data_IF_988976625331
#
_entry.id   IF_988976625331
#
_cell.length_a   1.000
_cell.length_b   1.000
_cell.length_c   1.000
_cell.angle_alpha   90.00
_cell.angle_beta   90.00
_cell.angle_gamma   90.00
#
_symmetry.space_group_name_H-M   'P 1'
#
loop_
_entity.id
_entity.type
_entity.pdbx_description
1 polymer ?
#
# COMPACT_ATOMS: atom_id res chain seq x y z
N UNK A 1 11.74 -20.84 6.62
CA UNK A 1 12.00 -19.86 8.00
C UNK A 1 10.90 -18.76 7.14
N UNK A 2 10.29 -17.82 7.81
CA UNK A 2 9.78 -16.74 7.02
C UNK A 2 10.81 -15.77 7.07
N UNK A 3 10.42 -15.11 5.52
CA UNK A 3 11.25 -13.93 5.21
C UNK A 3 11.46 -12.82 5.81
N UNK A 4 12.23 -12.31 6.64
CA UNK A 4 12.06 -10.47 7.16
C UNK A 4 12.72 -10.31 6.57
N UNK A 5 12.33 -8.33 6.19
CA UNK A 5 12.91 -7.08 5.38
C UNK A 5 13.74 -7.02 6.35
N UNK A 6 15.14 -6.32 6.42
CA UNK A 6 15.45 -5.23 7.24
C UNK A 6 15.26 -4.50 7.80
N UNK A 7 14.78 -4.44 9.11
CA UNK A 7 14.78 -3.35 9.91
C UNK A 7 15.31 -2.13 9.91
N UNK A 8 14.97 -0.71 9.99
CA UNK A 8 15.40 0.42 10.48
C UNK A 8 16.95 0.41 11.45
N UNK A 9 16.79 -0.31 12.55
CA UNK A 9 17.46 -0.74 13.37
C UNK A 9 19.00 -1.60 13.14
N UNK A 10 18.66 -2.57 11.94
CA UNK A 10 19.90 -3.25 11.41
C UNK A 10 20.62 -2.69 10.28
N UNK A 11 19.53 -1.60 9.21
CA UNK A 11 20.05 -0.98 8.31
C UNK A 11 21.30 0.39 9.02
N UNK A 12 20.79 1.09 10.16
CA UNK A 12 21.98 2.32 11.21
C UNK A 12 23.22 0.71 11.47
N UNK A 13 23.21 -0.28 11.91
CA UNK A 13 24.14 -1.49 12.35
C UNK A 13 25.03 -1.95 11.07
N UNK A 14 24.13 -1.57 9.72
CA UNK A 14 24.87 -2.09 8.34
C UNK A 14 25.67 -0.81 8.47
N UNK A 15 25.13 0.86 8.37
CA UNK A 15 26.25 1.48 8.36
C UNK A 15 27.52 1.92 9.76
N UNK A 16 27.08 1.58 10.68
CA UNK A 16 28.37 1.56 11.53
C UNK A 16 29.35 0.75 11.14
N UNK A 17 28.97 -1.04 11.06
CA UNK A 17 30.20 -1.77 10.97
C UNK A 17 30.57 -1.68 9.34
N UNK A 18 29.65 -0.92 8.41
CA UNK A 18 30.60 -0.48 7.02
C UNK A 18 31.69 0.82 7.85
N UNK A 19 31.32 2.18 8.22
CA UNK A 19 31.95 2.94 8.51
C UNK A 19 33.39 2.38 9.77
N UNK A 20 33.09 1.18 10.33
CA UNK A 20 34.21 0.44 10.85
C UNK A 20 35.33 -0.50 10.18
N UNK A 21 35.02 -0.38 8.55
CA UNK A 21 35.74 -1.20 7.84
C UNK A 21 34.88 -2.90 7.53
N UNK A 22 34.19 -3.15 8.47
CA UNK A 22 33.54 -4.60 8.40
C UNK A 22 33.33 -5.23 7.05
N UNK A 23 33.49 -6.42 6.52
CA UNK A 23 33.14 -6.65 5.23
C UNK A 23 31.25 -7.23 5.33
N UNK A 24 30.93 -7.58 4.34
CA UNK A 24 29.56 -7.37 4.06
C UNK A 24 29.35 -9.28 4.88
N UNK A 25 30.64 -10.13 4.58
CA UNK A 25 30.08 -11.25 5.46
C UNK A 25 30.00 -11.50 6.78
N UNK A 26 31.25 -10.53 7.51
CA UNK A 26 31.25 -10.45 8.38
C UNK A 26 30.24 -9.47 9.33
N UNK A 27 29.14 -8.88 8.53
CA UNK A 27 28.17 -8.02 9.29
C UNK A 27 26.69 -9.19 9.29
N UNK A 28 27.19 -9.73 7.65
CA UNK A 28 25.93 -10.79 8.22
C UNK A 28 25.60 -11.67 9.48
N UNK A 29 27.22 -12.28 9.60
CA UNK A 29 27.05 -12.92 10.89
C UNK A 29 26.70 -12.65 12.06
N UNK A 30 27.37 -10.54 12.03
CA UNK A 30 26.57 -10.05 12.85
C UNK A 30 25.34 -10.03 13.16
N UNK A 31 24.78 -9.80 12.16
CA UNK A 31 23.72 -10.05 12.62
C UNK A 31 22.51 -11.07 12.44
N UNK A 32 23.16 -11.96 11.88
CA UNK A 32 22.10 -13.46 11.91
C UNK A 32 21.89 -13.23 10.77
N UNK A 33 21.71 -12.81 9.49
CA UNK A 33 21.54 -12.24 8.47
C UNK A 33 22.27 -13.43 7.20
N UNK A 34 22.02 -14.03 5.84
CA UNK A 34 22.48 -14.28 5.00
C UNK A 34 23.25 -13.19 4.34
N UNK A 35 24.59 -13.52 4.30
CA UNK A 35 25.53 -12.25 3.38
C UNK A 35 25.43 -12.11 2.50
N UNK A 36 24.09 -12.63 1.66
CA UNK A 36 23.62 -12.23 0.28
C UNK A 36 22.51 -10.96 0.35
N UNK A 37 22.02 -10.78 1.66
CA UNK A 37 21.13 -9.86 2.07
C UNK A 37 21.39 -8.74 2.88
N UNK A 38 22.92 -8.61 2.91
CA UNK A 38 23.91 -7.42 3.13
C UNK A 38 24.40 -6.66 1.95
N UNK A 39 25.41 -7.84 0.84
CA UNK A 39 25.49 -7.46 -0.32
C UNK A 39 24.08 -6.85 -1.38
N UNK A 40 23.09 -7.13 -1.16
CA UNK A 40 22.21 -6.79 -1.80
C UNK A 40 21.42 -5.48 -1.28
N UNK A 41 21.12 -5.11 -0.16
CA UNK A 41 21.05 -4.13 0.56
C UNK A 41 22.40 -2.52 0.16
N UNK A 42 23.59 -2.69 0.23
CA UNK A 42 24.55 -2.53 0.23
C UNK A 42 24.93 -1.87 -1.18
N UNK A 43 24.28 -2.66 -2.42
CA UNK A 43 24.69 -2.52 -3.89
C UNK A 43 23.38 -1.50 -4.02
N UNK A 44 22.62 -1.58 -3.68
CA UNK A 44 21.20 -1.56 -3.73
C UNK A 44 21.00 0.47 -3.49
N UNK A 45 21.75 0.45 -2.31
CA UNK A 45 21.92 1.89 -1.40
C UNK A 45 23.12 2.59 -1.36
N UNK A 46 24.45 1.87 -2.04
CA UNK A 46 25.78 2.44 -1.88
C UNK A 46 24.99 3.96 -2.52
N UNK A 47 25.35 5.29 -2.28
CA UNK A 47 26.03 6.70 -3.01
C UNK A 47 27.51 6.73 -3.12
N UNK A 48 27.26 8.21 -3.64
CA UNK A 48 28.99 8.55 -4.20
C UNK A 48 29.65 8.57 -2.30
N UNK A 49 29.07 9.14 -1.07
CA UNK A 49 29.08 9.60 -0.21
C UNK A 49 29.40 7.93 0.65
N UNK A 50 28.59 6.44 0.36
CA UNK A 50 28.99 5.60 0.94
C UNK A 50 27.33 5.44 1.09
N UNK A 51 27.33 4.16 2.15
CA UNK A 51 26.16 3.81 2.83
C UNK A 51 25.56 4.29 3.96
N UNK A 52 24.19 4.53 3.83
CA UNK A 52 23.88 5.32 5.02
C UNK A 52 22.01 4.59 5.04
N UNK A 53 21.84 4.17 7.01
CA UNK A 53 20.73 3.73 7.08
C UNK A 53 19.15 4.15 6.61
N UNK A 54 19.86 6.05 6.92
CA UNK A 54 18.89 6.69 6.98
C UNK A 54 18.01 6.69 5.15
N UNK A 55 19.35 6.95 4.37
CA UNK A 55 18.48 7.17 3.15
C UNK A 55 18.02 5.46 2.45
N UNK A 56 18.88 4.42 2.94
CA UNK A 56 18.11 2.91 2.70
C UNK A 56 17.07 2.97 2.54
N UNK A 57 16.62 3.06 4.15
CA UNK A 57 15.24 2.83 4.75
C UNK A 57 14.28 3.82 3.49
N UNK A 58 13.82 5.17 3.40
CA UNK A 58 13.53 6.31 2.59
C UNK A 58 13.41 5.53 1.25
N UNK A 59 14.81 4.92 0.47
CA UNK A 59 14.46 4.21 -0.84
C UNK A 59 13.82 2.78 -0.45
N UNK A 60 13.83 2.13 0.38
CA UNK A 60 12.90 0.95 0.75
C UNK A 60 11.27 1.33 0.97
N UNK A 61 11.02 2.30 1.78
CA UNK A 61 9.76 2.53 1.72
C UNK A 61 9.22 3.53 0.12
N UNK A 62 10.21 3.94 0.01
CA UNK A 62 9.76 4.51 -1.62
C UNK A 62 9.26 3.35 -2.78
N UNK A 63 10.43 2.41 -2.76
CA UNK A 63 10.22 1.04 -3.35
C UNK A 63 9.29 0.74 -3.04
N UNK A 64 8.83 0.28 -1.73
CA UNK A 64 8.03 -0.60 -1.26
C UNK A 64 6.19 0.08 -1.36
N UNK A 65 6.44 1.67 -1.89
CA UNK A 65 4.97 2.30 -1.75
C UNK A 65 4.98 1.85 -3.87
N UNK A 66 5.84 2.11 -4.34
CA UNK A 66 5.59 2.00 -6.34
C UNK A 66 5.35 0.82 -6.28
N UNK A 67 6.03 -0.45 -5.70
CA UNK A 67 5.27 -1.60 -5.73
C UNK A 67 4.02 -2.20 -5.22
N UNK A 68 3.30 -1.64 -4.90
CA UNK A 68 1.47 -1.66 -4.63
C UNK A 68 0.79 -1.28 -5.94
N UNK A 69 -0.03 -2.23 -6.12
CA UNK A 69 -0.67 -2.02 -7.78
C UNK A 69 -1.77 -0.50 -7.37
N UNK A 70 -1.48 0.31 -8.13
CA UNK A 70 -2.31 1.37 -8.25
C UNK A 70 -3.71 1.29 -8.31
N UNK A 71 -4.82 1.52 -7.20
CA UNK A 71 -5.70 1.31 -7.14
C UNK A 71 -6.51 1.56 -8.47
N UNK A 72 -7.77 1.14 -8.91
CA UNK A 72 -8.59 1.10 -9.94
C UNK A 72 -9.54 2.78 -9.93
N UNK A 73 -9.34 3.36 -9.15
CA UNK A 73 -10.26 4.75 -9.07
C UNK A 73 -9.26 5.50 -9.69
N UNK A 74 -9.85 6.25 -10.82
CA UNK A 74 -9.57 7.66 -11.62
C UNK A 74 -10.77 8.37 -11.29
N UNK A 75 -10.77 9.38 -11.68
CA UNK A 75 -11.15 10.90 -11.71
C UNK A 75 -12.50 10.85 -11.96
N UNK A 76 -12.52 10.12 -14.03
CA UNK A 76 -13.48 9.49 -14.77
C UNK A 76 -14.19 8.71 -14.62
N UNK A 77 -13.82 7.91 -13.49
CA UNK A 77 -14.69 6.52 -13.47
C UNK A 77 -15.74 6.97 -11.93
N UNK A 78 -14.77 7.49 -11.00
CA UNK A 78 -15.38 8.31 -9.95
C UNK A 78 -16.52 8.96 -9.98
N UNK A 79 -16.23 10.13 -11.53
CA UNK A 79 -17.63 10.75 -11.67
C UNK A 79 -18.75 10.25 -12.39
N UNK A 80 -18.20 9.27 -13.15
CA UNK A 80 -19.84 8.42 -13.79
C UNK A 80 -20.53 7.43 -12.19
N UNK A 81 -19.55 6.52 -11.35
CA UNK A 81 -20.02 6.34 -10.11
C UNK A 81 -21.60 7.59 -9.38
N UNK A 82 -20.38 8.52 -9.62
CA UNK A 82 -21.48 9.29 -8.48
C UNK A 82 -22.52 10.21 -8.89
N UNK A 83 -22.56 10.14 -10.26
CA UNK A 83 -24.00 10.90 -11.32
C UNK A 83 -24.63 9.84 -10.78
N UNK A 84 -24.03 8.33 -10.89
CA UNK A 84 -25.53 7.22 -11.24
C UNK A 84 -25.74 7.19 -9.61
N UNK A 85 -24.97 7.44 -8.34
CA UNK A 85 -25.79 7.49 -7.46
C UNK A 85 -26.62 8.63 -6.74
N UNK A 86 -26.23 9.40 -7.37
CA UNK A 86 -27.14 11.00 -7.62
C UNK A 86 -28.67 10.58 -7.95
N UNK A 87 -28.29 9.67 -9.19
CA UNK A 87 -29.60 9.44 -9.92
C UNK A 87 -29.96 8.24 -9.15
N UNK A 88 -30.04 7.77 -7.95
CA UNK A 88 -30.62 6.82 -6.88
C UNK A 88 -30.28 4.81 -7.08
N UNK A 89 -29.22 5.05 -8.12
CA UNK A 89 -28.58 3.38 -8.63
C UNK A 89 -27.92 3.34 -7.49
N UNK A 90 -28.46 1.82 -7.31
CA UNK A 90 -27.46 0.83 -6.41
C UNK A 90 -25.78 0.56 -6.93
N UNK A 91 -25.07 0.40 -5.63
CA UNK A 91 -23.39 0.21 -6.14
C UNK A 91 -23.85 -1.19 -7.06
N UNK A 92 -24.69 -2.05 -7.04
CA UNK A 92 -24.99 -3.12 -7.99
C UNK A 92 -25.26 -3.09 -8.98
N UNK A 93 -25.97 -2.37 -9.52
CA UNK A 93 -26.71 -1.68 -10.37
C UNK A 93 -25.16 -0.77 -11.30
N UNK A 94 -24.80 -0.09 -10.52
CA UNK A 94 -23.80 0.57 -11.60
C UNK A 94 -22.31 -0.20 -11.53
N UNK A 95 -22.35 -1.24 -10.82
CA UNK A 95 -21.47 -2.44 -11.59
C UNK A 95 -21.18 -3.23 -12.61
N UNK A 96 -22.77 -3.88 -12.63
CA UNK A 96 -23.40 -5.08 -13.86
C UNK A 96 -23.54 -3.76 -14.52
N UNK A 97 -23.62 -2.48 -14.90
CA UNK A 97 -23.59 -1.83 -15.85
C UNK A 97 -22.86 -1.08 -16.30
N UNK A 98 -22.44 0.37 -15.96
CA UNK A 98 -21.59 0.96 -15.61
C UNK A 98 -20.59 1.12 -15.77
N UNK A 99 -20.03 0.26 -14.99
CA UNK A 99 -18.56 -0.26 -14.83
C UNK A 99 -18.39 -1.75 -14.50
N UNK A 100 -19.00 -2.49 -15.67
CA UNK A 100 -18.74 -3.83 -15.89
C UNK A 100 -17.61 -4.75 -16.02
N UNK A 101 -17.04 -5.37 -14.83
CA UNK A 101 -15.72 -5.76 -15.37
C UNK A 101 -14.22 -4.75 -14.62
N UNK A 102 -14.79 -3.38 -14.30
CA UNK A 102 -13.69 -2.61 -14.05
C UNK A 102 -13.62 -2.75 -12.45
N UNK A 103 -15.21 -2.79 -11.79
CA UNK A 103 -14.73 -2.38 -10.49
C UNK A 103 -16.08 -3.58 -10.30
N UNK A 104 -16.24 -3.83 -8.89
CA UNK A 104 -17.17 -5.09 -8.03
C UNK A 104 -18.00 -3.64 -7.48
N UNK A 105 -18.98 -3.77 -6.64
CA UNK A 105 -19.80 -3.13 -6.09
C UNK A 105 -19.42 -3.07 -4.33
N UNK A 106 -18.70 -3.83 -4.47
CA UNK A 106 -17.96 -3.85 -2.87
C UNK A 106 -16.73 -2.92 -2.96
N UNK A 107 -16.14 -2.59 -3.87
CA UNK A 107 -15.08 -1.35 -4.07
C UNK A 107 -15.96 -0.17 -4.32
N UNK A 108 -17.24 -0.12 -4.91
CA UNK A 108 -18.01 1.56 -4.85
C UNK A 108 -18.14 1.30 -3.14
N UNK A 109 -18.54 0.25 -2.66
CA UNK A 109 -19.09 0.49 -1.05
C UNK A 109 -17.92 1.46 -0.24
N UNK A 110 -16.74 0.56 -0.88
CA UNK A 110 -15.67 1.13 -0.16
C UNK A 110 -15.40 2.04 -0.32
N UNK A 111 -15.15 2.95 -1.57
CA UNK A 111 -15.17 4.24 -1.99
C UNK A 111 -15.88 5.22 -1.46
N UNK A 112 -17.00 4.61 -1.27
CA UNK A 112 -18.16 5.77 -0.45
C UNK A 112 -17.95 5.79 1.24
N UNK A 113 -17.61 4.60 1.69
CA UNK A 113 -17.05 4.92 3.06
C UNK A 113 -15.93 5.48 3.33
N UNK A 114 -15.14 5.34 2.39
CA UNK A 114 -13.61 5.93 2.43
C UNK A 114 -13.88 7.62 2.25
N UNK A 115 -14.52 7.74 1.32
CA UNK A 115 -15.13 9.80 1.60
C UNK A 115 -14.06 9.53 0.06
N UNK A 116 -14.19 8.74 -0.59
CA UNK A 116 -12.96 9.04 -2.12
C UNK A 116 -14.09 9.22 -3.20
N UNK A 117 -15.66 9.08 -3.17
CA UNK A 117 -16.46 9.94 -4.15
C UNK A 117 -16.69 11.03 -3.36
N UNK A 118 -16.44 12.60 -4.32
CA UNK A 118 -16.56 13.74 -3.68
C UNK A 118 -17.76 13.89 -3.67
N UNK A 119 -18.91 13.63 -4.53
CA UNK A 119 -20.03 14.12 -5.55
C UNK A 119 -21.01 13.40 -4.53
N UNK A 120 -20.89 12.68 -3.77
CA UNK A 120 -21.72 11.15 -3.38
C UNK A 120 -20.82 10.59 -1.82
N UNK A 121 -22.04 10.62 -0.98
CA UNK A 121 -22.07 10.02 0.35
C UNK A 121 -22.58 8.99 0.25
N UNK A 122 -22.93 8.56 1.70
CA UNK A 122 -24.00 6.94 2.67
C UNK A 122 -25.04 7.51 2.11
N UNK A 123 -25.76 8.75 2.35
CA UNK A 123 -27.20 9.21 2.57
C UNK A 123 -27.77 8.78 1.00
N UNK A 124 -27.02 8.59 -0.29
CA UNK A 124 -27.41 8.15 -1.66
C UNK A 124 -27.14 6.44 -1.13
N UNK A 125 -27.40 6.19 -0.61
CA UNK A 125 -27.38 4.64 -0.42
C UNK A 125 -29.16 4.14 0.26
N UNK A 126 -30.11 3.36 -0.77
CA UNK A 126 -31.34 2.72 -0.02
C UNK A 126 -31.28 2.74 1.10
N UNK A 127 -30.52 2.20 1.89
CA UNK A 127 -30.56 2.29 3.17
C UNK A 127 -29.60 3.53 4.18
N UNK A 128 -29.42 4.19 3.39
CA UNK A 128 -28.89 5.86 3.77
C UNK A 128 -27.48 5.33 4.98
N UNK A 129 -26.40 4.22 4.89
CA UNK A 129 -25.55 3.53 5.50
C UNK A 129 -26.01 3.24 6.70
N UNK A 130 -27.47 3.05 7.23
CA UNK A 130 -27.87 2.12 8.38
C UNK A 130 -27.59 0.67 8.35
N UNK A 131 -26.50 0.10 9.13
CA UNK A 131 -26.74 -1.41 9.37
C UNK A 131 -28.08 -2.24 9.25
N UNK A 132 -28.31 -2.92 8.64
CA UNK A 132 -29.67 -3.99 8.96
C UNK A 132 -29.29 -4.39 10.32
N UNK A 133 -30.09 -4.70 11.06
CA UNK A 133 -30.52 -4.85 12.85
C UNK A 133 -30.24 -6.48 12.28
N UNK A 134 -29.31 -7.11 12.71
CA UNK A 134 -29.75 -8.72 12.92
C UNK A 134 -30.85 -8.89 13.73
N UNK A 135 -31.93 -10.03 13.49
CA UNK A 135 -32.65 -10.44 13.81
C UNK A 135 -32.61 -11.38 14.91
N UNK A 136 -32.61 -11.37 16.12
CA UNK A 136 -32.61 -12.22 16.89
C UNK A 136 -33.58 -13.28 16.83
N UNK A 137 -32.75 -14.35 16.57
CA UNK A 137 -33.45 -15.76 16.26
C UNK A 137 -33.29 -15.90 17.96
#
# INVERSE_FOLDING_TARGET
MSYHHLSTIERGRIEELLTLGYTNRAIATRLGRHHSCIDRESDRNKTETGYTGVSSESAYRTRRSNSRPKGKQSDALASIIEQKLLATWSPEQIANTETLGIVSFKTIYNWLYAGKLRGADTQHLRHKGKRRKAEKR
#
